data_IF_204815885366
#
_entry.id   IF_204815885366
#
_cell.length_a   1.000
_cell.length_b   1.000
_cell.length_c   1.000
_cell.angle_alpha   90.00
_cell.angle_beta   90.00
_cell.angle_gamma   90.00
#
_symmetry.space_group_name_H-M   'P 1'
#
loop_
_entity.id
_entity.type
_entity.pdbx_description
1 polymer ?
#
# COMPACT_ATOMS: atom_id res chain seq x y z
N UNK A 1 -31.93 -11.44 11.99
CA UNK A 1 -30.86 -10.64 11.58
C UNK A 1 -31.06 -9.91 9.89
N UNK A 2 -30.94 -8.81 9.51
CA UNK A 2 -31.07 -8.61 8.42
C UNK A 2 -29.60 -8.86 7.50
N UNK A 3 -30.09 -9.75 6.17
CA UNK A 3 -28.87 -10.21 4.72
C UNK A 3 -28.96 -9.04 4.38
N UNK A 4 -27.35 -8.46 4.37
CA UNK A 4 -26.98 -7.47 3.21
C UNK A 4 -27.08 -8.47 1.83
N UNK A 5 -26.91 -7.99 0.45
CA UNK A 5 -26.59 -8.97 -0.60
C UNK A 5 -25.09 -8.73 -0.57
N UNK A 6 -24.19 -7.90 -0.16
CA UNK A 6 -23.16 -7.54 -0.59
C UNK A 6 -22.50 -6.92 1.07
N UNK A 7 -20.97 -7.88 1.10
CA UNK A 7 -20.66 -7.09 2.37
C UNK A 7 -18.90 -7.19 1.87
N UNK A 8 -18.81 -5.77 1.81
CA UNK A 8 -17.61 -5.09 1.34
C UNK A 8 -16.31 -5.09 2.73
N UNK A 9 -15.21 -5.68 2.58
CA UNK A 9 -13.98 -5.24 3.44
C UNK A 9 -13.07 -4.45 2.88
N UNK A 10 -13.04 -3.57 3.08
CA UNK A 10 -12.03 -2.53 3.22
C UNK A 10 -12.22 -1.56 2.30
N UNK A 11 -12.36 -0.08 3.04
CA UNK A 11 -12.37 1.38 2.09
C UNK A 11 -11.46 2.25 1.80
N UNK A 12 -10.51 1.28 0.79
CA UNK A 12 -9.77 1.99 0.16
C UNK A 12 -10.24 2.08 -1.47
N UNK A 13 -8.92 2.68 -2.45
CA UNK A 13 -10.00 2.72 -3.81
C UNK A 13 -10.78 1.68 -4.79
N UNK A 14 -10.49 -0.11 -4.01
CA UNK A 14 -10.86 -0.70 -4.69
C UNK A 14 -12.59 -1.14 -3.95
N UNK A 15 -12.34 -1.08 -2.77
CA UNK A 15 -13.62 -1.25 -2.11
C UNK A 15 -14.51 0.07 -1.86
N UNK A 16 -14.11 1.26 -2.19
CA UNK A 16 -15.26 2.48 -2.54
C UNK A 16 -15.56 2.42 -3.70
N UNK A 17 -14.64 1.71 -5.06
CA UNK A 17 -15.29 1.46 -6.00
C UNK A 17 -16.23 0.42 -6.21
N UNK A 18 -16.14 -1.01 -5.15
CA UNK A 18 -17.00 -1.65 -5.66
C UNK A 18 -18.69 -1.18 -4.41
N UNK A 19 -18.32 -0.19 -3.65
CA UNK A 19 -19.38 0.31 -3.30
C UNK A 19 -20.26 1.27 -3.93
N UNK A 20 -19.45 1.87 -4.72
CA UNK A 20 -20.13 2.48 -6.00
C UNK A 20 -21.07 2.12 -7.03
N UNK A 21 -20.32 0.86 -7.24
CA UNK A 21 -21.59 -0.14 -7.95
C UNK A 21 -22.30 -0.58 -7.74
N UNK A 22 -22.34 -1.42 -6.27
CA UNK A 22 -23.60 -2.09 -5.91
C UNK A 22 -24.63 -0.70 -5.35
N UNK A 23 -24.27 0.15 -5.13
CA UNK A 23 -25.72 1.40 -5.02
C UNK A 23 -26.12 1.71 -6.55
N UNK A 24 -25.07 1.72 -7.03
CA UNK A 24 -25.94 1.81 -8.60
C UNK A 24 -26.76 0.42 -9.27
N UNK A 25 -26.38 -0.21 -8.36
CA UNK A 25 -27.06 -1.48 -8.99
C UNK A 25 -28.02 -2.25 -7.57
N UNK A 26 -28.44 -0.74 -7.15
CA UNK A 26 -29.71 -0.62 -5.69
C UNK A 26 -29.31 -2.18 -5.06
N UNK A 27 -28.04 -2.38 -5.03
CA UNK A 27 -28.29 -3.69 -3.39
C UNK A 27 -28.02 -3.18 -2.43
N UNK A 28 -28.44 -4.08 -0.89
CA UNK A 28 -28.46 -3.89 -0.30
C UNK A 28 -27.08 -4.37 0.27
N UNK A 29 -26.00 -3.41 0.95
CA UNK A 29 -24.65 -3.62 1.06
C UNK A 29 -24.56 -2.77 2.15
N UNK A 30 -22.73 -3.43 2.87
CA UNK A 30 -22.36 -2.58 3.78
C UNK A 30 -21.00 -2.55 3.82
N UNK A 31 -20.30 -1.53 3.72
CA UNK A 31 -18.61 -1.48 3.61
C UNK A 31 -18.29 -0.90 5.17
N UNK A 32 -17.35 -1.80 5.51
CA UNK A 32 -16.16 -1.98 6.69
C UNK A 32 -15.11 -1.78 6.17
N UNK A 33 -14.79 -0.52 7.16
CA UNK A 33 -13.11 0.16 7.07
C UNK A 33 -13.33 1.53 7.68
N UNK A 34 -12.18 2.15 7.21
CA UNK A 34 -11.62 3.58 7.99
C UNK A 34 -12.66 4.49 7.44
N UNK A 35 -13.39 5.68 7.75
CA UNK A 35 -13.84 6.91 7.19
C UNK A 35 -12.65 7.48 6.56
N UNK A 36 -11.52 7.69 6.83
CA UNK A 36 -10.17 8.23 6.72
C UNK A 36 -9.99 7.67 5.19
N UNK A 37 -10.37 6.39 4.47
CA UNK A 37 -10.04 5.59 3.24
C UNK A 37 -8.75 5.13 4.27
N UNK A 38 -8.29 4.87 3.28
CA UNK A 38 -6.98 3.84 2.77
C UNK A 38 -5.47 5.06 3.33
N UNK A 39 -4.95 4.92 4.72
CA UNK A 39 -3.35 5.35 4.95
C UNK A 39 -2.66 5.58 3.68
N UNK A 40 -2.65 4.19 3.08
CA UNK A 40 -1.29 4.36 2.14
C UNK A 40 -1.65 5.03 1.10
N UNK A 41 -2.75 5.28 0.41
CA UNK A 41 -3.22 6.29 -0.28
C UNK A 41 -2.83 7.84 0.44
N UNK A 42 -3.44 8.10 1.14
CA UNK A 42 -3.51 9.36 1.89
C UNK A 42 -1.74 10.17 1.95
N UNK A 43 -0.85 9.41 2.07
CA UNK A 43 0.41 9.53 2.48
C UNK A 43 0.83 9.63 1.42
N UNK A 44 0.26 8.96 -0.01
CA UNK A 44 1.22 9.11 -1.17
C UNK A 44 1.53 11.16 -1.57
N UNK A 45 2.55 11.24 -1.91
CA UNK A 45 3.00 12.63 -2.16
C UNK A 45 2.32 13.38 -3.46
N UNK A 46 2.90 12.97 -4.62
CA UNK A 46 1.98 12.77 -5.58
C UNK A 46 1.68 11.86 -6.46
N UNK A 47 0.51 11.09 -7.44
CA UNK A 47 0.37 10.48 -7.82
C UNK A 47 0.13 10.66 -9.22
N UNK A 48 1.27 10.23 -10.06
CA UNK A 48 0.92 9.95 -11.60
C UNK A 48 0.26 8.99 -12.33
N UNK A 49 0.37 7.63 -12.25
CA UNK A 49 -0.42 6.52 -12.55
C UNK A 49 -1.58 6.21 -12.32
N UNK A 50 -2.36 7.10 -11.91
CA UNK A 50 -4.11 6.87 -11.79
C UNK A 50 -4.71 7.50 -12.55
N UNK A 51 -5.96 6.87 -13.12
CA UNK A 51 -6.35 7.51 -14.76
C UNK A 51 -7.37 8.48 -14.00
N UNK A 52 -7.21 10.09 -14.52
CA UNK A 52 -8.07 10.70 -14.26
C UNK A 52 -7.28 11.62 -12.79
N UNK A 53 -6.43 11.34 -12.12
CA UNK A 53 -6.22 12.03 -11.09
C UNK A 53 -4.32 12.73 -11.34
N UNK A 54 -4.17 12.43 -12.38
CA UNK A 54 -2.50 12.74 -12.92
C UNK A 54 -2.43 14.01 -12.09
N UNK A 55 -1.23 14.17 -11.31
CA UNK A 55 -0.68 14.54 -10.70
C UNK A 55 -1.05 15.33 -9.08
N UNK A 56 -2.23 14.62 -8.46
CA UNK A 56 -2.59 14.75 -7.38
C UNK A 56 -1.81 14.09 -6.57
N UNK A 57 -1.97 14.89 -5.00
CA UNK A 57 -1.48 14.00 -4.48
C UNK A 57 -2.76 13.07 -3.42
N UNK A 58 -2.51 11.82 -2.93
CA UNK A 58 -3.14 10.87 -2.28
C UNK A 58 -4.21 11.58 -1.03
N UNK A 59 -3.93 12.57 -0.62
CA UNK A 59 -4.86 13.58 0.40
C UNK A 59 -5.62 13.81 -0.71
N UNK A 60 -5.59 14.25 -1.84
CA UNK A 60 -6.54 15.15 -2.67
C UNK A 60 -7.32 14.74 -3.03
N UNK A 61 -7.12 12.89 -3.59
CA UNK A 61 -7.93 11.65 -4.09
C UNK A 61 -8.88 10.93 -3.27
N UNK A 62 -8.38 11.21 -2.31
CA UNK A 62 -8.81 10.49 -0.63
C UNK A 62 -10.31 11.61 -0.39
N UNK A 63 -10.20 12.78 -0.66
CA UNK A 63 -11.14 13.91 -0.62
C UNK A 63 -12.35 14.28 -1.70
N UNK A 64 -11.63 13.65 -3.03
CA UNK A 64 -12.63 13.60 -3.87
C UNK A 64 -12.95 12.52 -3.48
N UNK A 65 -12.81 11.04 -3.39
CA UNK A 65 -13.22 9.66 -3.06
C UNK A 65 -14.73 10.15 -2.35
N UNK A 66 -14.68 10.92 -1.49
CA UNK A 66 -15.00 10.98 -0.36
C UNK A 66 -16.26 11.87 -0.76
N UNK A 67 -16.29 12.82 -1.18
CA UNK A 67 -17.21 13.95 -1.79
C UNK A 67 -17.98 13.30 -2.97
N UNK A 68 -17.99 12.14 -3.31
CA UNK A 68 -18.28 11.04 -4.42
C UNK A 68 -19.23 10.05 -3.95
N UNK A 69 -18.97 9.51 -2.20
CA UNK A 69 -19.54 8.78 -1.60
C UNK A 69 -20.68 9.37 -0.48
N UNK A 70 -20.63 10.68 -0.58
CA UNK A 70 -21.11 11.26 -0.10
C UNK A 70 -22.09 11.62 -1.01
N UNK A 71 -22.21 12.23 -1.97
CA UNK A 71 -23.09 12.52 -3.05
C UNK A 71 -23.85 11.51 -4.01
N UNK A 72 -23.46 10.03 -3.23
CA UNK A 72 -24.27 9.15 -3.22
C UNK A 72 -24.51 8.06 -2.04
N UNK A 73 -24.99 8.58 -1.01
CA UNK A 73 -25.61 8.36 0.47
C UNK A 73 -24.78 6.87 0.65
N UNK A 74 -23.30 7.40 0.56
CA UNK A 74 -22.30 5.70 1.14
C UNK A 74 -22.26 5.78 2.24
N UNK A 75 -22.04 5.15 3.32
CA UNK A 75 -21.50 5.40 4.67
C UNK A 75 -20.67 4.06 4.78
N UNK A 76 -19.30 4.48 5.61
CA UNK A 76 -18.66 2.99 5.84
C UNK A 76 -18.95 3.04 7.39
N UNK A 77 -18.83 1.69 7.53
CA UNK A 77 -18.90 1.16 8.84
C UNK A 77 -17.62 0.58 9.58
N UNK A 78 -16.92 1.85 10.61
CA UNK A 78 -15.75 1.94 11.26
C UNK A 78 -15.65 0.49 12.18
N UNK A 79 -15.62 -0.52 11.72
CA UNK A 79 -15.59 -1.94 12.07
C UNK A 79 -14.76 -2.59 11.39
N UNK A 80 -13.66 -3.88 12.14
CA UNK A 80 -12.81 -4.70 11.78
C UNK A 80 -13.95 -5.73 11.89
N UNK A 81 -13.17 -6.73 10.88
CA UNK A 81 -14.06 -7.83 10.48
C UNK A 81 -12.85 -8.62 10.86
N UNK A 82 -13.04 -9.48 11.98
CA UNK A 82 -11.78 -10.28 12.68
C UNK A 82 -11.69 -11.75 11.54
N UNK A 83 -13.17 -12.39 11.85
CA UNK A 83 -13.28 -13.95 11.11
C UNK A 83 -14.47 -13.74 10.11
N UNK A 84 -14.17 -14.40 9.42
CA UNK A 84 -15.74 -14.95 8.56
C UNK A 84 -16.05 -16.20 8.00
N UNK A 85 -17.11 -16.73 8.15
CA UNK A 85 -17.39 -18.41 7.79
C UNK A 85 -18.34 -18.26 6.62
N UNK A 86 -17.75 -19.28 6.16
CA UNK A 86 -19.01 -19.64 4.66
C UNK A 86 -19.88 -20.51 5.40
N UNK A 87 -21.25 -20.05 5.44
CA UNK A 87 -21.87 -20.88 5.83
C UNK A 87 -23.29 -21.34 4.79
N UNK A 88 -22.33 -22.25 3.58
CA UNK A 88 -23.43 -22.74 2.78
C UNK A 88 -23.34 -21.73 1.55
N UNK A 89 -24.71 -21.07 1.74
CA UNK A 89 -25.50 -20.38 1.19
C UNK A 89 -24.91 -18.61 1.28
N UNK A 90 -24.80 -18.19 2.42
CA UNK A 90 -24.05 -16.82 2.86
C UNK A 90 -22.94 -17.02 3.52
N UNK A 91 -22.43 -16.01 3.85
CA UNK A 91 -21.05 -15.49 4.86
C UNK A 91 -21.82 -14.81 6.34
N UNK A 92 -20.89 -15.13 7.20
CA UNK A 92 -21.22 -14.82 8.34
C UNK A 92 -19.59 -14.08 9.03
N UNK A 93 -19.99 -12.66 9.06
CA UNK A 93 -18.77 -11.92 9.62
C UNK A 93 -18.85 -11.61 10.96
N UNK A 94 -17.92 -11.45 11.64
CA UNK A 94 -17.72 -11.11 13.28
C UNK A 94 -17.17 -9.76 13.31
N UNK A 95 -17.69 -9.12 13.85
CA UNK A 95 -16.47 -7.75 14.12
C UNK A 95 -16.38 -7.30 15.61
N UNK A 96 -15.54 -7.62 16.25
CA UNK A 96 -15.82 -8.26 17.74
C UNK A 96 -17.30 -8.87 18.29
N UNK A 97 -17.49 -8.08 19.37
CA UNK A 97 -19.01 -8.59 19.45
C UNK A 97 -20.72 -8.41 18.65
N UNK A 98 -20.19 -8.04 17.36
CA UNK A 98 -21.03 -7.98 16.39
C UNK A 98 -21.17 -8.74 15.15
N UNK A 99 -22.24 -9.63 14.73
CA UNK A 99 -22.25 -10.43 13.93
C UNK A 99 -23.12 -9.78 12.21
N UNK A 100 -22.57 -9.95 11.65
CA UNK A 100 -23.10 -9.28 9.94
C UNK A 100 -23.41 -10.36 9.31
N UNK A 101 -24.03 -10.82 8.17
CA UNK A 101 -25.06 -11.97 7.22
C UNK A 101 -24.53 -11.19 5.95
N UNK A 102 -24.05 -11.82 5.20
CA UNK A 102 -24.06 -11.33 3.54
C UNK A 102 -24.14 -12.32 2.34
N UNK A 103 -25.04 -11.95 1.53
CA UNK A 103 -24.94 -13.57 0.47
C UNK A 103 -23.31 -13.21 -0.32
N UNK A 104 -22.69 -12.05 -0.85
CA UNK A 104 -21.58 -12.91 -1.66
C UNK A 104 -20.36 -11.79 -0.46
N UNK A 105 -19.28 -11.50 -0.63
CA UNK A 105 -18.47 -10.73 0.00
C UNK A 105 -17.12 -10.50 -1.12
N UNK A 106 -17.33 -9.03 -0.50
CA UNK A 106 -15.63 -8.67 -1.67
C UNK A 106 -14.56 -7.91 -0.45
N UNK A 107 -13.30 -8.75 -0.65
CA UNK A 107 -12.09 -8.73 0.02
C UNK A 107 -11.20 -7.64 -0.56
N UNK A 108 -11.79 -6.40 -0.27
CA UNK A 108 -10.53 -5.29 -0.57
C UNK A 108 -9.53 -4.90 0.55
N UNK A 109 -8.96 -5.30 1.44
CA UNK A 109 -8.11 -5.05 2.54
C UNK A 109 -7.03 -4.68 2.20
N UNK A 110 -6.88 -4.38 0.59
CA UNK A 110 -5.38 -4.10 0.28
C UNK A 110 -4.43 -5.16 0.69
N UNK A 111 -3.01 -4.35 0.41
CA UNK A 111 -1.94 -5.35 1.08
C UNK A 111 -0.87 -4.95 1.99
N UNK A 112 -0.60 -6.03 2.89
CA UNK A 112 -0.05 -6.45 4.20
C UNK A 112 1.47 -6.63 3.77
N UNK A 113 2.88 -5.77 4.09
CA UNK A 113 3.87 -6.33 3.94
C UNK A 113 4.75 -6.52 5.19
N UNK A 114 4.08 -7.02 6.26
CA UNK A 114 4.55 -7.61 7.08
C UNK A 114 5.20 -6.72 8.46
N UNK A 115 5.36 -7.05 9.17
CA UNK A 115 6.26 -6.20 10.28
C UNK A 115 7.19 -5.13 9.69
N UNK A 116 7.05 -3.61 10.08
CA UNK A 116 7.89 -2.34 9.82
C UNK A 116 9.12 -2.16 10.26
N UNK A 117 9.88 -1.84 9.49
CA UNK A 117 11.07 -1.16 10.40
C UNK A 117 10.64 -0.12 10.84
N UNK A 118 11.79 0.39 11.76
CA UNK A 118 11.70 1.49 12.75
C UNK A 118 11.83 2.69 11.39
N UNK A 119 11.03 3.67 11.98
CA UNK A 119 11.30 4.91 11.04
C UNK A 119 10.42 4.58 9.63
N UNK A 120 9.83 3.46 9.16
CA UNK A 120 9.15 3.05 7.94
C UNK A 120 7.70 3.80 7.66
N UNK A 121 6.95 3.47 8.71
CA UNK A 121 5.66 4.34 8.76
C UNK A 121 5.38 6.01 9.07
N UNK A 122 6.73 6.04 9.15
CA UNK A 122 6.42 7.39 9.75
C UNK A 122 7.26 8.75 8.77
N UNK A 123 7.92 7.59 8.01
CA UNK A 123 8.42 8.13 6.36
C UNK A 123 7.89 8.12 5.41
N UNK A 124 6.60 7.28 5.27
CA UNK A 124 6.06 6.68 4.35
C UNK A 124 5.41 8.22 3.42
N UNK A 125 5.53 7.85 2.00
CA UNK A 125 5.39 8.48 1.53
C UNK A 125 6.46 10.19 1.42
N UNK A 126 7.32 10.01 2.81
CA UNK A 126 8.38 11.02 2.39
C UNK A 126 9.90 10.67 2.34
N UNK A 127 9.78 9.92 1.41
CA UNK A 127 10.84 9.15 1.14
C UNK A 127 11.07 7.76 0.90
N UNK A 128 10.08 7.03 1.62
CA UNK A 128 9.78 5.76 1.62
C UNK A 128 8.73 5.51 0.79
N UNK A 129 8.56 4.45 0.66
CA UNK A 129 7.74 3.63 -0.82
C UNK A 129 8.08 2.43 -0.68
N UNK A 130 6.80 1.95 -1.46
CA UNK A 130 6.38 0.23 -1.24
C UNK A 130 6.54 -0.06 -3.39
N UNK A 131 7.00 0.81 -4.13
CA UNK A 131 6.78 0.79 -5.37
C UNK A 131 7.82 1.54 -6.29
N UNK A 132 8.81 1.11 -6.64
CA UNK A 132 10.42 2.28 -7.35
C UNK A 132 9.40 2.25 -8.65
N UNK A 133 9.07 1.61 -9.46
CA UNK A 133 8.88 1.85 -10.71
C UNK A 133 7.52 3.23 -10.58
N UNK A 134 6.31 3.08 -9.62
CA UNK A 134 5.84 4.07 -9.40
C UNK A 134 5.88 5.27 -9.14
N UNK A 135 6.97 5.62 -8.37
CA UNK A 135 7.58 6.87 -7.99
C UNK A 135 8.99 7.33 -8.68
N UNK A 136 9.65 6.50 -9.31
CA UNK A 136 10.53 6.69 -9.83
C UNK A 136 10.72 7.95 -10.69
N UNK A 137 9.73 8.71 -10.89
CA UNK A 137 10.28 10.07 -11.82
C UNK A 137 10.65 10.85 -10.86
N UNK A 138 10.00 10.99 -9.27
CA UNK A 138 10.48 11.77 -8.04
C UNK A 138 11.86 11.40 -8.00
N UNK A 139 12.96 10.37 -8.22
CA UNK A 139 13.97 10.29 -8.01
C UNK A 139 15.06 10.61 -9.10
N UNK A 140 14.93 11.39 -9.78
CA UNK A 140 15.42 11.68 -11.08
C UNK A 140 16.88 12.54 -10.72
N UNK A 141 18.07 11.93 -10.93
CA UNK A 141 19.27 12.46 -10.01
C UNK A 141 19.24 12.23 -8.95
N UNK A 142 18.97 11.57 -8.01
CA UNK A 142 18.35 11.23 -6.82
C UNK A 142 19.56 10.02 -6.63
N UNK A 143 19.96 9.91 -5.05
CA UNK A 143 20.66 8.53 -4.58
C UNK A 143 19.20 8.19 -3.95
N UNK A 144 19.39 6.39 -4.50
CA UNK A 144 17.71 5.49 -3.91
C UNK A 144 18.62 4.29 -3.25
N UNK A 145 18.20 3.98 -2.07
CA UNK A 145 18.03 2.75 -1.35
C UNK A 145 17.21 1.85 -2.00
N UNK A 146 17.50 0.52 -2.22
CA UNK A 146 16.15 -0.90 -2.57
C UNK A 146 16.06 -2.12 -1.54
N UNK A 147 15.36 -2.16 -0.89
CA UNK A 147 15.41 -3.29 0.03
C UNK A 147 14.60 -4.45 -0.90
N UNK A 148 14.55 -5.50 -1.15
CA UNK A 148 14.19 -6.46 -1.65
C UNK A 148 14.12 -7.88 -1.10
N UNK A 149 12.77 -8.46 -1.16
CA UNK A 149 12.43 -9.88 -0.20
C UNK A 149 12.17 -10.89 -1.05
N UNK A 150 12.41 -10.48 -2.57
CA UNK A 150 12.50 -11.51 -3.54
C UNK A 150 13.18 -11.32 -4.49
N UNK A 151 13.58 -12.14 -5.50
CA UNK A 151 14.50 -12.08 -7.16
C UNK A 151 13.39 -11.00 -8.29
N UNK A 152 12.14 -11.43 -7.88
CA UNK A 152 11.52 -10.83 -8.86
C UNK A 152 11.78 -9.33 -8.97
N UNK A 153 11.54 -8.84 -8.04
CA UNK A 153 11.91 -7.29 -7.76
C UNK A 153 13.30 -6.82 -8.52
N UNK A 154 14.24 -7.55 -8.94
CA UNK A 154 15.48 -7.40 -9.72
C UNK A 154 15.19 -6.58 -10.80
N UNK A 155 14.30 -6.26 -11.82
CA UNK A 155 13.44 -5.76 -12.45
C UNK A 155 13.22 -4.03 -12.31
N UNK A 156 13.05 -3.78 -11.17
CA UNK A 156 12.57 -2.77 -10.38
C UNK A 156 13.76 -1.68 -10.49
N UNK A 157 14.40 -2.43 -9.67
CA UNK A 157 16.32 -2.48 -9.60
C UNK A 157 17.05 -1.75 -10.96
N UNK A 158 16.64 -2.62 -11.82
CA UNK A 158 17.43 -2.06 -13.25
C UNK A 158 16.44 -0.87 -13.48
N UNK A 159 15.03 -0.57 -13.49
CA UNK A 159 14.67 0.32 -13.95
C UNK A 159 14.59 1.85 -13.22
N UNK A 160 14.81 1.53 -11.39
CA UNK A 160 15.22 3.10 -11.10
C UNK A 160 16.54 2.82 -11.56
N UNK A 161 17.49 2.16 -11.68
CA UNK A 161 18.88 2.34 -12.07
C UNK A 161 18.85 3.35 -13.09
N UNK A 162 18.10 3.31 -14.42
CA UNK A 162 17.96 4.43 -15.29
C UNK A 162 17.77 5.96 -15.32
N UNK A 163 17.28 5.68 -13.99
CA UNK A 163 16.54 7.31 -13.58
C UNK A 163 17.27 8.10 -12.74
N UNK A 164 17.71 7.50 -11.32
CA UNK A 164 18.38 7.83 -10.44
C UNK A 164 19.96 7.91 -10.47
N UNK A 165 20.68 9.02 -9.90
CA UNK A 165 22.22 9.04 -9.79
C UNK A 165 22.98 8.00 -9.43
N UNK A 166 22.21 6.71 -8.46
CA UNK A 166 23.00 6.25 -7.69
C UNK A 166 21.77 4.87 -6.98
N UNK A 167 22.28 3.81 -6.89
CA UNK A 167 21.14 3.13 -6.40
C UNK A 167 22.26 2.18 -5.49
N UNK A 168 21.56 1.96 -4.43
CA UNK A 168 22.30 0.96 -3.80
C UNK A 168 21.18 -0.22 -3.51
N UNK A 169 21.42 -1.34 -3.23
CA UNK A 169 20.82 -2.53 -3.53
C UNK A 169 20.76 -3.92 -1.99
N UNK A 170 20.10 -3.71 -1.75
CA UNK A 170 20.13 -4.91 -0.38
C UNK A 170 19.16 -5.92 -0.37
N UNK A 171 19.77 -6.99 -1.19
CA UNK A 171 18.61 -8.27 -1.49
C UNK A 171 18.34 -9.04 -0.11
N UNK A 172 17.15 -9.26 0.29
CA UNK A 172 16.87 -9.71 1.42
C UNK A 172 16.48 -11.78 1.37
N UNK A 173 17.40 -12.46 -0.21
CA UNK A 173 17.03 -13.50 -0.60
C UNK A 173 17.90 -14.18 -0.88
N UNK A 174 18.28 -15.07 -1.05
CA UNK A 174 19.35 -16.19 -1.43
C UNK A 174 20.02 -16.32 -2.55
N UNK A 175 18.72 -16.43 -3.39
CA UNK A 175 19.18 -15.95 -5.34
C UNK A 175 20.30 -15.60 -5.51
N UNK A 176 21.02 -15.80 -6.45
CA UNK A 176 22.07 -15.21 -7.09
C UNK A 176 21.15 -13.71 -7.85
N UNK A 177 22.15 -12.67 -7.42
CA UNK A 177 21.78 -11.39 -7.52
C UNK A 177 22.10 -11.22 -9.05
N UNK A 178 21.19 -10.59 -9.99
CA UNK A 178 21.44 -10.36 -11.47
C UNK A 178 20.74 -9.07 -11.68
N UNK A 179 21.30 -7.90 -11.15
CA UNK A 179 21.50 -6.51 -11.32
C UNK A 179 22.64 -5.90 -12.15
N UNK A 180 21.81 -4.83 -13.46
CA UNK A 180 22.45 -3.73 -13.94
C UNK A 180 24.42 -3.92 -12.96
N UNK A 181 25.08 -3.74 -13.33
CA UNK A 181 26.72 -3.86 -13.07
C UNK A 181 26.75 -1.82 -12.49
N UNK A 182 25.84 -0.87 -12.55
CA UNK A 182 25.60 0.24 -11.94
C UNK A 182 25.32 0.52 -10.70
N UNK A 183 24.22 -0.57 -10.00
CA UNK A 183 23.82 -0.99 -8.59
C UNK A 183 24.92 -1.72 -7.89
N UNK A 184 24.32 -0.85 -6.95
CA UNK A 184 25.59 -1.38 -5.56
C UNK A 184 25.21 -2.09 -4.66
N UNK A 185 25.45 -3.22 -4.70
CA UNK A 185 25.22 -4.14 -3.98
C UNK A 185 25.54 -4.51 -2.50
N UNK A 186 24.68 -4.23 -1.55
CA UNK A 186 25.00 -3.72 -0.03
C UNK A 186 24.90 -5.49 0.54
N UNK A 187 25.37 -6.15 1.43
CA UNK A 187 25.09 -7.38 2.25
C UNK A 187 25.18 -7.01 3.57
N UNK A 188 23.82 -6.50 3.71
CA UNK A 188 23.81 -5.99 5.11
C UNK A 188 22.29 -6.09 5.60
N UNK A 189 22.13 -6.23 7.15
CA UNK A 189 20.62 -5.61 7.90
C UNK A 189 20.36 -4.97 7.70
N UNK A 190 19.10 -4.05 7.03
CA UNK A 190 18.43 -3.01 7.18
C UNK A 190 17.69 -3.07 8.93
N UNK A 191 17.72 -1.85 9.65
CA UNK A 191 17.45 -1.67 10.90
C UNK A 191 16.20 -0.90 11.57
N UNK A 192 16.98 0.23 10.95
CA UNK A 192 15.97 1.89 10.99
C UNK A 192 16.43 3.08 9.70
N UNK A 193 14.95 3.06 9.54
CA UNK A 193 15.37 4.64 8.70
C UNK A 193 15.07 5.67 9.58
N UNK A 194 16.11 6.38 8.56
CA UNK A 194 16.32 7.97 9.86
C UNK A 194 15.66 8.83 8.95
N UNK A 195 14.96 10.16 9.01
CA UNK A 195 14.61 11.69 8.56
C UNK A 195 13.79 12.14 9.30
N UNK A 196 13.98 13.66 9.42
CA UNK A 196 13.50 14.44 9.77
C UNK A 196 11.83 14.60 8.87
N UNK A 197 11.67 15.52 8.14
CA UNK A 197 11.07 15.84 7.15
C UNK A 197 10.79 14.95 5.89
N UNK A 198 11.75 13.99 5.74
CA UNK A 198 12.03 13.43 4.56
C UNK A 198 13.38 12.32 5.33
N UNK A 199 13.32 11.20 4.25
CA UNK A 199 14.50 10.41 4.35
C UNK A 199 15.90 10.55 4.16
N UNK A 200 16.45 10.81 5.14
CA UNK A 200 17.98 11.41 5.01
C UNK A 200 19.20 9.43 5.20
N UNK A 201 18.67 8.91 5.62
CA UNK A 201 19.67 7.66 5.96
C UNK A 201 19.03 6.10 6.37
N UNK A 202 19.42 5.15 5.97
CA UNK A 202 19.14 3.71 6.51
C UNK A 202 20.25 3.20 7.36
N UNK A 203 20.38 2.88 8.46
CA UNK A 203 20.92 2.08 9.41
C UNK A 203 20.86 0.95 8.98
N UNK A 204 21.77 0.48 9.07
CA UNK A 204 22.62 -1.64 8.81
C UNK A 204 22.84 -2.12 10.11
N UNK A 205 23.14 -3.06 10.10
CA UNK A 205 23.85 -3.53 11.07
C UNK A 205 24.96 -3.25 11.95
N UNK A 206 25.67 -3.17 10.46
CA UNK A 206 27.25 -3.09 10.27
C UNK A 206 27.71 -1.45 9.67
N UNK A 207 26.58 -0.89 8.76
CA UNK A 207 26.96 0.59 8.22
C UNK A 207 25.48 1.49 8.39
N UNK A 208 26.37 2.54 7.66
CA UNK A 208 24.71 3.02 7.38
C UNK A 208 24.74 3.94 5.42
N UNK A 209 23.90 4.17 5.14
CA UNK A 209 23.53 4.63 3.53
C UNK A 209 22.97 5.94 4.02
N UNK A 210 23.66 7.06 3.04
CA UNK A 210 22.71 7.82 3.08
C UNK A 210 22.06 8.14 1.66
N UNK A 211 21.17 8.54 2.06
CA UNK A 211 20.04 8.15 1.15
C UNK A 211 18.74 9.16 0.61
N UNK A 212 17.99 9.11 -0.63
CA UNK A 212 16.95 10.55 -0.75
C UNK A 212 15.81 9.78 -0.86
N UNK A 213 16.12 8.39 -1.33
CA UNK A 213 14.22 7.43 -0.65
C UNK A 213 14.76 5.89 -0.58
N UNK A 214 14.05 5.32 0.07
CA UNK A 214 14.17 4.04 0.24
C UNK A 214 13.09 3.24 -0.31
N UNK A 215 12.97 2.05 -1.35
CA UNK A 215 12.23 1.00 -1.67
C UNK A 215 11.66 -0.03 -1.48
N UNK A 216 11.10 -0.49 -0.59
CA UNK A 216 10.64 -1.88 0.36
C UNK A 216 9.64 -2.67 0.21
N UNK A 217 10.56 -3.52 -1.30
CA UNK A 217 10.40 -4.16 -2.02
C UNK A 217 9.56 -5.69 -1.55
N UNK A 218 8.42 -6.00 -0.78
CA UNK A 218 7.86 -7.10 0.29
C UNK A 218 7.05 -7.87 -0.91
N UNK A 219 6.99 -9.60 -0.78
CA UNK A 219 5.75 -9.98 -0.91
C UNK A 219 4.15 -9.48 -0.22
N UNK A 220 3.12 -9.42 -0.71
CA UNK A 220 2.28 -8.69 -0.06
C UNK A 220 1.63 -10.27 1.16
N UNK A 221 1.80 -10.41 2.08
CA UNK A 221 0.60 -11.18 2.73
C UNK A 221 -0.92 -11.06 2.14
N UNK A 222 -1.08 -12.37 2.11
CA UNK A 222 -2.71 -12.58 1.86
C UNK A 222 -3.08 -11.93 3.05
N UNK A 223 -4.01 -11.29 3.01
CA UNK A 223 -4.98 -11.41 3.98
C UNK A 223 -5.88 -12.37 4.64
#
# INVERSE_FOLDING_TARGET
>A
MERYDLAIIGSGPAGVSAALNAKIRKKNFIIFGSKELSNKLTKAEKINNYLGFYGKSGAQIRDEFIKHMESMDISITEEKINNIYAMGDYFSLIANDKMYEASAIILATGVNFGRPFKGEEELLGKGVGYCATCDAPLYKDKIVTIIAYNKHEEDEVNFISTIASKVYYIPMYKEKVEVDEKVEIINDIPVEIIGKERVEKLILKNSEIETDGIFILRDSVSP
#
